data_IF_395633624534
#
_entry.id   IF_395633624534
#
_cell.length_a   1.000
_cell.length_b   1.000
_cell.length_c   1.000
_cell.angle_alpha   90.00
_cell.angle_beta   90.00
_cell.angle_gamma   90.00
#
_symmetry.space_group_name_H-M   'P 1'
#
loop_
_entity.id
_entity.type
_entity.pdbx_description
1 polymer ?
#
# COMPACT_ATOMS: atom_id res chain seq x y z
N UNK A 1 -13.18 32.42 45.49
CA UNK A 1 -13.25 32.86 44.18
C UNK A 1 -12.53 31.83 43.30
N UNK A 2 -13.28 30.47 42.92
CA UNK A 2 -12.25 29.94 41.94
C UNK A 2 -11.47 30.42 40.34
N UNK A 3 -10.64 30.44 39.90
CA UNK A 3 -9.78 31.11 38.99
C UNK A 3 -9.96 29.78 38.12
N UNK A 4 -10.65 30.01 36.76
CA UNK A 4 -10.25 29.49 35.44
C UNK A 4 -9.54 27.97 35.18
N UNK A 5 -10.19 27.15 34.83
CA UNK A 5 -9.99 27.27 33.36
C UNK A 5 -8.99 26.17 32.41
N UNK A 6 -9.70 24.64 32.22
CA UNK A 6 -9.54 24.01 30.99
C UNK A 6 -7.39 23.59 31.23
N UNK A 7 -7.18 22.54 31.64
CA UNK A 7 -5.94 22.04 30.94
C UNK A 7 -6.46 21.81 29.13
N UNK A 8 -5.43 22.29 28.44
CA UNK A 8 -5.98 22.27 27.01
C UNK A 8 -5.47 20.86 26.60
N UNK A 9 -6.42 19.69 26.14
CA UNK A 9 -6.24 18.54 25.48
C UNK A 9 -5.72 19.29 24.04
N UNK A 10 -4.74 18.83 23.71
CA UNK A 10 -4.36 19.00 22.53
C UNK A 10 -4.21 17.14 21.89
N UNK A 11 -5.30 17.38 21.67
CA UNK A 11 -5.51 16.19 20.72
C UNK A 11 -5.92 16.31 19.35
N UNK A 12 -5.29 17.07 18.89
CA UNK A 12 -5.15 17.25 17.23
C UNK A 12 -4.70 15.81 16.55
N UNK A 13 -5.70 15.20 16.11
CA UNK A 13 -6.56 14.00 15.59
C UNK A 13 -5.83 14.62 14.21
N UNK A 14 -4.83 13.91 13.34
CA UNK A 14 -4.42 14.11 12.46
C UNK A 14 -5.45 13.09 11.26
N UNK A 15 -6.02 14.00 10.87
CA UNK A 15 -7.60 13.41 9.87
C UNK A 15 -6.73 12.28 9.25
N UNK A 16 -6.99 10.80 9.96
CA UNK A 16 -6.94 9.76 9.63
C UNK A 16 -7.17 9.75 8.00
N UNK A 17 -6.35 9.28 7.26
CA UNK A 17 -6.80 8.74 5.87
C UNK A 17 -7.28 7.77 5.70
N UNK A 18 -8.77 8.44 5.51
CA UNK A 18 -9.58 6.78 5.41
C UNK A 18 -9.48 6.09 4.41
N UNK A 19 -8.51 5.85 3.64
CA UNK A 19 -8.07 5.70 2.08
C UNK A 19 -7.51 4.23 2.06
N UNK A 20 -6.82 4.05 2.98
CA UNK A 20 -6.00 2.89 2.93
C UNK A 20 -6.29 1.56 3.50
N UNK A 21 -7.47 1.41 4.11
CA UNK A 21 -8.18 0.63 4.83
C UNK A 21 -8.13 -0.95 4.14
N UNK A 22 -6.85 -2.08 4.79
CA UNK A 22 -6.86 -3.16 4.11
C UNK A 22 -5.74 -3.09 3.19
N UNK A 23 -4.94 -2.21 2.67
CA UNK A 23 -3.35 -2.22 2.42
C UNK A 23 -2.36 -3.00 3.43
N UNK A 24 -1.60 -3.53 3.60
CA UNK A 24 -0.46 -4.04 4.69
C UNK A 24 1.03 -3.85 4.08
N UNK A 25 1.64 -3.83 4.90
CA UNK A 25 3.32 -3.96 4.62
C UNK A 25 3.27 -5.56 4.28
N UNK A 26 3.68 -5.48 3.03
CA UNK A 26 4.05 -7.36 2.60
C UNK A 26 5.94 -7.18 2.43
N UNK A 27 6.56 -8.35 2.07
CA UNK A 27 8.09 -8.06 2.07
C UNK A 27 8.10 -9.24 0.59
N UNK A 28 9.10 -8.83 -0.35
CA UNK A 28 9.36 -9.70 -1.50
C UNK A 28 10.37 -10.87 -1.13
N UNK A 29 9.67 -12.36 -0.99
CA UNK A 29 10.44 -13.34 -0.52
C UNK A 29 10.88 -13.64 -1.70
N UNK A 30 10.64 -13.68 -2.85
CA UNK A 30 11.27 -14.13 -4.28
C UNK A 30 10.51 -13.24 -5.22
N UNK A 31 11.34 -13.46 -6.33
CA UNK A 31 11.25 -12.87 -7.85
C UNK A 31 11.49 -13.08 -8.94
N UNK A 32 10.90 -13.84 -10.09
CA UNK A 32 10.98 -14.42 -10.87
C UNK A 32 10.19 -13.52 -12.12
N UNK A 33 10.98 -13.78 -13.54
CA UNK A 33 10.29 -13.15 -14.56
C UNK A 33 9.04 -13.91 -15.27
N UNK A 34 8.12 -13.10 -15.73
CA UNK A 34 7.37 -13.80 -16.46
C UNK A 34 7.84 -14.37 -17.43
N UNK A 35 7.74 -15.85 -17.91
CA UNK A 35 7.43 -16.23 -19.03
C UNK A 35 6.88 -16.01 -20.44
N UNK A 36 5.43 -15.60 -20.09
CA UNK A 36 4.70 -14.93 -21.34
C UNK A 36 4.71 -13.88 -21.41
N UNK A 37 5.85 -12.82 -20.96
CA UNK A 37 5.76 -11.09 -21.05
C UNK A 37 7.30 -10.59 -20.12
N UNK A 38 8.12 -10.00 -20.94
CA UNK A 38 9.14 -9.63 -20.45
C UNK A 38 9.04 -8.53 -19.77
N UNK A 39 8.13 -7.40 -19.46
CA UNK A 39 8.06 -6.42 -18.69
C UNK A 39 7.05 -6.61 -17.33
N UNK A 40 6.92 -8.08 -17.16
CA UNK A 40 6.31 -8.25 -15.91
C UNK A 40 7.28 -8.96 -15.22
N UNK A 41 7.06 -8.94 -13.67
CA UNK A 41 7.66 -10.26 -12.80
C UNK A 41 6.92 -10.65 -11.98
N UNK A 42 6.94 -12.29 -11.77
CA UNK A 42 6.54 -13.18 -10.61
C UNK A 42 6.84 -12.46 -9.45
N UNK A 43 6.28 -12.03 -8.38
CA UNK A 43 6.63 -11.40 -7.16
C UNK A 43 6.21 -12.69 -6.16
N UNK A 44 6.79 -13.36 -5.33
CA UNK A 44 6.30 -13.93 -3.87
C UNK A 44 6.31 -13.16 -2.77
N UNK A 45 5.11 -12.53 -2.49
CA UNK A 45 5.29 -11.82 -1.25
C UNK A 45 4.22 -12.08 0.31
N UNK A 46 5.37 -12.09 1.19
CA UNK A 46 4.67 -12.57 2.48
C UNK A 46 3.75 -11.05 3.03
N UNK A 47 2.55 -11.28 3.12
CA UNK A 47 1.68 -10.46 3.75
C UNK A 47 1.20 -10.42 5.08
N UNK A 48 1.97 -11.02 6.26
CA UNK A 48 1.99 -11.64 7.41
C UNK A 48 3.08 -12.22 7.95
N UNK A 49 3.18 -12.34 8.82
CA UNK A 49 4.46 -12.95 9.96
C UNK A 49 4.32 -14.68 9.86
N UNK A 50 3.07 -15.38 9.80
CA UNK A 50 2.92 -16.67 9.78
C UNK A 50 1.41 -16.81 8.30
N UNK A 51 1.48 -15.95 7.42
CA UNK A 51 0.57 -16.11 6.59
C UNK A 51 1.79 -16.87 4.91
N UNK A 52 0.60 -18.15 4.00
CA UNK A 52 1.56 -18.16 2.91
C UNK A 52 1.77 -17.09 2.32
N UNK A 53 3.06 -17.12 1.41
CA UNK A 53 3.64 -15.61 0.25
C UNK A 53 2.46 -15.75 -0.42
N UNK A 54 1.82 -15.07 -0.80
CA UNK A 54 0.78 -14.90 -1.98
C UNK A 54 1.49 -14.18 -3.22
N UNK A 55 1.40 -14.80 -4.28
CA UNK A 55 1.92 -14.52 -6.08
C UNK A 55 0.98 -12.92 -6.35
N UNK A 56 1.74 -12.37 -6.34
CA UNK A 56 1.36 -10.96 -7.07
C UNK A 56 2.40 -10.75 -8.03
N UNK A 57 1.66 -10.18 -9.23
CA UNK A 57 2.36 -9.85 -10.81
C UNK A 57 2.54 -8.69 -10.48
N UNK A 58 3.67 -8.10 -10.55
CA UNK A 58 4.14 -6.21 -11.01
C UNK A 58 5.60 -6.32 -12.14
N UNK A 59 4.66 -5.75 -12.70
CA UNK A 59 5.40 -4.30 -14.11
C UNK A 59 6.59 -2.97 -13.97
N UNK A 60 6.30 -3.30 -12.01
CA UNK A 60 7.65 -1.92 -11.72
C UNK A 60 9.26 -2.09 -11.68
N UNK A 61 9.93 -1.71 -12.62
CA UNK A 61 11.32 -1.84 -13.15
C UNK A 61 12.00 -1.66 -11.15
N UNK A 62 11.33 -0.93 -10.63
CA UNK A 62 11.81 -1.81 -9.00
C UNK A 62 12.63 -1.90 -8.19
N UNK A 63 10.87 -3.32 -8.82
CA UNK A 63 10.70 -4.66 -7.50
C UNK A 63 12.11 -5.16 -7.71
N UNK A 64 12.16 -5.47 -6.40
CA UNK A 64 13.43 -6.19 -5.68
C UNK A 64 13.01 -7.07 -4.73
N UNK A 65 13.51 -8.13 -4.59
CA UNK A 65 13.53 -9.29 -3.93
C UNK A 65 14.20 -8.69 -2.37
N UNK A 66 13.71 -9.03 -1.26
CA UNK A 66 14.02 -8.09 0.20
C UNK A 66 13.12 -7.00 0.48
N UNK A 67 12.75 -6.59 -0.64
CA UNK A 67 12.30 -5.43 -0.44
C UNK A 67 10.61 -5.56 0.10
N UNK A 68 10.31 -4.31 1.11
CA UNK A 68 9.18 -4.08 1.79
C UNK A 68 8.30 -3.03 0.95
N UNK A 69 6.94 -3.39 0.77
CA UNK A 69 5.91 -3.06 0.15
C UNK A 69 4.48 -2.59 0.50
N UNK A 70 3.77 -1.70 0.04
CA UNK A 70 2.77 -1.97 0.45
C UNK A 70 2.05 -2.79 -0.38
N UNK A 71 1.10 -4.16 0.14
CA UNK A 71 0.16 -5.01 -0.69
C UNK A 71 -1.29 -4.77 -0.16
N UNK A 72 -2.02 -4.70 -1.53
CA UNK A 72 -3.44 -4.70 -1.18
C UNK A 72 -4.02 -6.05 -1.50
N UNK A 73 -4.60 -6.77 -0.17
CA UNK A 73 -4.70 -8.06 -0.58
C UNK A 73 -6.04 -8.40 -0.57
N UNK A 74 -6.69 -9.60 -1.23
CA UNK A 74 -7.78 -9.62 -1.72
C UNK A 74 -9.02 -9.35 -0.63
N UNK A 75 -9.91 -8.66 -1.35
CA UNK A 75 -11.73 -8.68 -0.77
C UNK A 75 -11.61 -7.21 -0.10
N UNK A 76 -9.80 -6.24 0.27
CA UNK A 76 -9.58 -5.01 0.32
C UNK A 76 -10.54 -4.49 -0.63
N UNK A 77 -11.06 -3.29 0.28
CA UNK A 77 -11.68 -2.58 -0.62
C UNK A 77 -10.61 -1.00 -0.70
N UNK A 78 -9.66 -1.21 -1.86
CA UNK A 78 -8.58 0.05 -1.47
C UNK A 78 -9.65 1.42 -2.30
N UNK A 79 -9.45 2.42 -1.35
CA UNK A 79 -9.92 3.85 -2.08
C UNK A 79 -8.66 4.64 -2.74
N UNK A 80 -8.54 3.94 -4.10
CA UNK A 80 -7.59 5.00 -4.78
C UNK A 80 -7.81 6.41 -5.42
N UNK A 81 -6.67 7.16 -5.47
CA UNK A 81 -7.43 8.35 -5.92
C UNK A 81 -6.93 8.51 -7.38
N UNK A 82 -7.52 8.27 -8.21
CA UNK A 82 -6.96 7.96 -9.89
C UNK A 82 -7.51 9.18 -10.33
N UNK A 83 -6.52 10.00 -11.00
CA UNK A 83 -6.93 11.27 -11.35
C UNK A 83 -7.75 11.06 -12.90
N UNK A 84 -8.81 11.60 -12.75
CA UNK A 84 -9.76 11.44 -13.86
C UNK A 84 -9.48 13.06 -14.72
N UNK A 85 -9.37 12.81 -15.88
CA UNK A 85 -9.58 13.99 -16.45
C UNK A 85 -10.56 15.07 -16.75
N UNK A 86 -11.41 14.70 -16.31
CA UNK A 86 -12.54 15.58 -15.93
C UNK A 86 -12.75 16.57 -14.95
N UNK A 87 -12.86 15.69 -13.74
CA UNK A 87 -12.62 16.79 -12.51
C UNK A 87 -11.53 16.57 -11.90
N UNK A 88 -10.49 17.81 -11.68
CA UNK A 88 -9.17 17.75 -10.82
C UNK A 88 -9.64 17.57 -9.88
N UNK A 89 -9.67 17.28 -8.85
CA UNK A 89 -10.85 17.17 -7.20
C UNK A 89 -11.39 16.09 -7.29
N UNK A 90 -10.71 15.02 -6.78
CA UNK A 90 -11.05 13.62 -5.81
C UNK A 90 -12.24 12.56 -6.00
N UNK A 91 -11.73 12.25 -6.82
CA UNK A 91 -12.94 10.50 -7.44
C UNK A 91 -12.07 9.90 -6.84
N UNK A 92 -13.13 9.26 -5.69
CA UNK A 92 -12.62 8.19 -4.27
C UNK A 92 -12.72 7.35 -5.40
N UNK A 93 -12.67 6.30 -6.07
CA UNK A 93 -13.08 5.18 -6.48
C UNK A 93 -12.30 3.76 -5.77
N UNK A 94 -13.49 3.10 -4.87
CA UNK A 94 -13.42 2.21 -4.44
C UNK A 94 -12.82 0.42 -5.34
N UNK A 95 -12.02 0.51 -5.22
CA UNK A 95 -11.37 -0.61 -6.17
C UNK A 95 -11.62 -1.77 -5.66
N UNK A 96 -12.64 -3.20 -5.55
CA UNK A 96 -12.09 -4.34 -4.83
C UNK A 96 -11.19 -5.28 -5.48
N UNK A 97 -10.45 -5.53 -4.66
CA UNK A 97 -9.13 -6.67 -4.95
C UNK A 97 -9.43 -7.93 -5.13
N UNK A 98 -9.55 -8.51 -6.51
CA UNK A 98 -9.90 -10.14 -6.40
C UNK A 98 -8.71 -10.52 -7.57
N UNK A 99 -8.52 -11.88 -6.71
CA UNK A 99 -7.85 -13.03 -7.69
C UNK A 99 -8.39 -12.72 -9.48
N UNK A 100 -7.18 -12.84 -9.89
CA UNK A 100 -7.10 -12.09 -11.25
C UNK A 100 -6.57 -12.83 -11.91
N UNK A 101 -6.46 -13.62 -13.06
CA UNK A 101 -5.43 -14.23 -13.85
C UNK A 101 -4.89 -13.38 -14.82
N UNK A 102 -3.40 -13.26 -14.74
CA UNK A 102 -2.55 -12.03 -15.69
C UNK A 102 -2.36 -13.41 -16.74
N UNK A 103 -2.00 -13.09 -18.22
CA UNK A 103 -1.39 -14.12 -18.91
C UNK A 103 -0.69 -15.40 -18.52
N UNK A 104 -1.90 -16.12 -17.66
CA UNK A 104 -1.85 -17.50 -17.27
C UNK A 104 -1.56 -17.82 -15.91
N UNK A 105 -0.91 -16.61 -15.13
CA UNK A 105 0.06 -16.78 -13.61
C UNK A 105 -1.22 -16.21 -13.11
N UNK A 106 -1.44 -16.51 -11.48
CA UNK A 106 -2.53 -16.08 -10.78
C UNK A 106 -1.68 -14.92 -9.98
N UNK A 107 -2.66 -13.53 -9.72
CA UNK A 107 -2.18 -12.66 -9.28
C UNK A 107 -2.90 -12.49 -7.93
N UNK A 108 -2.54 -12.49 -6.61
CA UNK A 108 -3.88 -12.25 -5.41
C UNK A 108 -3.71 -11.41 -4.79
N UNK A 109 -2.88 -10.49 -5.30
CA UNK A 109 -3.13 -8.74 -4.95
C UNK A 109 -2.07 -8.01 -5.65
N UNK A 110 -2.33 -6.58 -5.09
CA UNK A 110 -1.31 -5.38 -5.92
C UNK A 110 -0.75 -4.79 -5.06
N UNK A 111 0.61 -4.49 -5.54
CA UNK A 111 1.66 -4.06 -5.01
C UNK A 111 1.24 -2.57 -5.23
N UNK A 112 1.19 -1.48 -4.34
CA UNK A 112 0.66 -0.44 -4.55
C UNK A 112 2.02 0.74 -4.69
N UNK A 113 2.01 1.83 -5.73
CA UNK A 113 3.03 2.69 -5.29
C UNK A 113 2.34 4.05 -4.39
N UNK A 114 3.76 4.79 -4.54
CA UNK A 114 2.83 6.25 -3.87
C UNK A 114 2.06 6.94 -4.36
N UNK A 115 2.08 7.16 -5.56
CA UNK A 115 0.91 7.74 -6.54
C UNK A 115 -0.50 7.13 -6.35
N UNK A 116 -0.51 5.97 -6.50
CA UNK A 116 -1.59 4.95 -5.69
C UNK A 116 -2.42 5.65 -4.47
N UNK A 117 -1.27 5.51 -3.89
CA UNK A 117 -1.99 5.52 -2.42
C UNK A 117 -2.58 7.37 -2.13
N UNK A 118 -2.15 8.06 -3.27
CA UNK A 118 -2.06 9.56 -3.05
C UNK A 118 -1.76 10.26 -1.83
N UNK A 119 0.05 9.74 -1.69
CA UNK A 119 1.03 10.13 -1.25
C UNK A 119 2.04 11.38 -1.71
N UNK A 120 2.50 10.55 -2.97
CA UNK A 120 3.35 11.77 -4.16
C UNK A 120 1.99 11.73 -5.44
N UNK A 121 2.20 13.06 -6.26
CA UNK A 121 1.46 13.10 -7.23
C UNK A 121 2.53 12.48 -8.73
N UNK A 122 3.76 11.52 -8.33
CA UNK A 122 4.00 10.90 -9.32
C UNK A 122 5.03 10.43 -8.81
N UNK A 123 5.27 8.28 -9.10
CA UNK A 123 6.37 8.03 -8.94
C UNK A 123 6.60 6.97 -9.92
N UNK A 124 7.90 7.11 -10.25
CA UNK A 124 8.39 5.86 -10.96
C UNK A 124 8.43 4.76 -10.58
N UNK A 125 8.19 4.18 -9.52
CA UNK A 125 7.99 2.89 -9.50
C UNK A 125 6.78 2.44 -8.36
N UNK A 126 6.83 1.19 -7.04
CA UNK A 126 6.39 0.96 -6.02
C UNK A 126 7.24 1.58 -5.17
N UNK A 127 6.41 2.05 -3.98
CA UNK A 127 6.89 2.65 -3.14
C UNK A 127 7.69 1.58 -2.07
N UNK A 128 8.95 1.87 -1.64
CA UNK A 128 10.05 1.15 -0.88
C UNK A 128 9.62 1.70 0.57
N UNK A 129 8.82 0.00 1.82
CA UNK A 129 8.99 0.68 2.91
C UNK A 129 10.56 0.71 3.82
N UNK A 130 10.62 1.26 4.93
CA UNK A 130 11.93 0.86 5.55
C UNK A 130 11.77 -0.86 6.00
N UNK A 131 13.27 -1.51 6.11
CA UNK A 131 13.23 -2.34 6.11
C UNK A 131 13.03 -3.05 7.82
N UNK A 132 12.79 -2.31 8.56
CA UNK A 132 12.56 -2.24 10.02
C UNK A 132 11.24 -2.85 9.96
N UNK A 133 10.41 -2.48 8.88
CA UNK A 133 8.56 -2.34 8.91
C UNK A 133 8.06 -4.01 9.12
N UNK A 134 7.58 -3.89 10.41
CA UNK A 134 6.41 -5.37 10.17
C UNK A 134 5.68 -6.22 9.55
N UNK A 135 5.79 -6.53 8.78
CA UNK A 135 4.96 -7.19 7.91
C UNK A 135 3.97 -7.47 8.10
N UNK A 136 2.51 -7.10 7.40
CA UNK A 136 1.14 -7.73 8.01
C UNK A 136 0.88 -6.47 8.81
N UNK A 137 1.82 -5.33 8.82
CA UNK A 137 1.66 -3.89 9.63
C UNK A 137 0.39 -3.42 8.28
N UNK A 138 -0.72 -2.88 9.01
CA UNK A 138 -1.35 -2.16 7.82
C UNK A 138 -0.81 -0.47 7.70
N UNK A 139 -0.53 -0.43 6.68
CA UNK A 139 0.16 0.70 5.96
C UNK A 139 -0.46 2.38 6.12
N UNK A 140 -1.79 2.23 6.92
CA UNK A 140 -2.12 3.58 7.50
C UNK A 140 -1.83 3.47 9.05
N UNK A 141 -1.09 2.43 9.76
CA UNK A 141 -0.71 2.62 11.14
C UNK A 141 0.93 2.89 10.77
N UNK A 142 0.95 1.97 10.09
CA UNK A 142 2.99 2.62 9.51
C UNK A 142 2.96 4.03 8.94
N UNK A 143 1.82 4.74 8.23
CA UNK A 143 2.32 6.11 7.95
C UNK A 143 2.01 6.68 8.86
N UNK A 144 1.09 6.61 10.01
CA UNK A 144 0.91 7.49 11.22
C UNK A 144 1.87 7.43 12.15
N UNK A 145 2.77 6.17 12.40
CA UNK A 145 3.92 5.79 13.55
C UNK A 145 5.11 6.57 12.22
N UNK A 146 5.17 6.72 11.00
CA UNK A 146 6.24 7.58 10.76
C UNK A 146 6.26 9.15 10.55
N UNK A 147 4.47 9.46 11.05
CA UNK A 147 4.26 11.23 10.89
C UNK A 147 4.44 11.55 12.29
N UNK A 148 4.79 11.49 13.33
CA UNK A 148 5.27 11.26 15.11
C UNK A 148 6.56 11.59 15.05
N UNK A 149 7.29 11.59 14.01
CA UNK A 149 8.97 12.07 13.92
C UNK A 149 8.91 13.53 13.63
N UNK A 150 8.65 14.33 13.21
CA UNK A 150 8.50 15.05 12.45
C UNK A 150 7.99 16.95 13.68
#
# INVERSE_FOLDING_TARGET
>A
MLRRCAGRMFTTVAAKPPRLEGVVVGEILKLSSHPQAERLNICEVAIAANAESVQIICGAPNVRQGMKVPVATIGTKLTLRMPNPEDAASTVEKVKIKKSKLRGELSQGMICSEEEMGLANKSDGIMELAPDSVVGTPIAAYLDAQQEHK
#
